data_IF_354564764519
#
_entry.id   IF_354564764519
#
_cell.length_a   1.000
_cell.length_b   1.000
_cell.length_c   1.000
_cell.angle_alpha   90.00
_cell.angle_beta   90.00
_cell.angle_gamma   90.00
#
_symmetry.space_group_name_H-M   'P 1'
#
loop_
_entity.id
_entity.type
_entity.pdbx_description
1 polymer ?
#
# COMPACT_ATOMS: atom_id res chain seq x y z
N UNK A 1 24.34 -9.02 7.52
CA UNK A 1 24.42 -10.24 7.71
C UNK A 1 24.97 -11.43 8.84
N UNK A 2 24.51 -12.65 8.70
CA UNK A 2 24.12 -13.50 9.54
C UNK A 2 25.90 -13.52 10.04
N UNK A 3 25.42 -14.28 11.38
CA UNK A 3 26.96 -14.56 12.28
C UNK A 3 27.90 -15.49 11.58
N UNK A 4 27.19 -15.91 10.84
CA UNK A 4 28.14 -17.04 9.73
C UNK A 4 28.68 -16.40 8.39
N UNK A 5 28.35 -14.99 8.40
CA UNK A 5 28.69 -14.40 7.49
C UNK A 5 28.25 -14.49 6.18
N UNK A 6 26.66 -14.56 6.17
CA UNK A 6 25.91 -14.90 5.07
C UNK A 6 25.00 -13.87 4.85
N UNK A 7 25.17 -12.92 3.52
CA UNK A 7 24.24 -11.67 3.43
C UNK A 7 22.95 -11.84 2.95
N UNK A 8 21.98 -11.99 4.15
CA UNK A 8 20.48 -11.52 4.01
C UNK A 8 20.38 -10.43 2.72
N UNK A 9 20.71 -9.43 2.71
CA UNK A 9 19.91 -8.15 2.35
C UNK A 9 21.10 -6.84 2.62
N UNK A 10 19.69 -5.60 2.34
CA UNK A 10 20.20 -4.03 2.97
C UNK A 10 18.76 -3.63 3.28
N UNK A 11 19.20 -3.12 4.26
CA UNK A 11 18.55 -2.18 5.40
C UNK A 11 18.12 -1.26 4.65
N UNK A 12 16.96 -1.12 4.48
CA UNK A 12 15.71 -0.19 3.76
C UNK A 12 15.50 0.96 4.82
N UNK A 13 14.86 0.32 6.01
CA UNK A 13 14.61 1.39 6.77
C UNK A 13 13.93 0.85 8.19
N UNK A 14 13.83 1.46 9.28
CA UNK A 14 13.49 0.78 10.47
C UNK A 14 11.93 1.14 11.05
N UNK A 15 11.51 0.00 11.77
CA UNK A 15 10.37 0.71 12.09
C UNK A 15 10.66 0.66 13.59
N UNK A 16 9.56 1.95 14.34
CA UNK A 16 9.91 1.98 15.63
C UNK A 16 7.95 2.25 16.13
N UNK A 17 8.31 1.70 18.15
CA UNK A 17 7.38 2.15 18.55
C UNK A 17 6.99 3.16 18.78
N UNK A 18 5.54 3.80 18.41
CA UNK A 18 5.67 5.39 18.40
C UNK A 18 5.51 5.83 20.26
N UNK A 19 5.53 4.88 20.86
CA UNK A 19 5.04 4.85 22.18
C UNK A 19 6.46 4.53 23.10
N UNK A 20 7.01 4.10 22.70
CA UNK A 20 8.26 4.02 23.54
C UNK A 20 9.84 4.25 23.23
N UNK A 21 9.32 4.76 21.59
CA UNK A 21 10.55 4.69 20.75
C UNK A 21 11.52 3.53 20.77
N UNK A 22 10.80 2.53 20.67
CA UNK A 22 11.99 1.12 20.30
C UNK A 22 11.93 0.72 18.74
N UNK A 23 13.03 0.57 18.30
CA UNK A 23 13.03 0.08 16.83
C UNK A 23 12.50 -1.81 17.07
N UNK A 24 11.51 -2.11 16.65
CA UNK A 24 10.55 -3.12 16.29
C UNK A 24 11.12 -4.10 15.68
N UNK A 25 11.15 -3.62 14.03
CA UNK A 25 12.43 -4.27 12.78
C UNK A 25 12.77 -3.14 11.93
N UNK A 26 13.60 -4.30 11.16
CA UNK A 26 14.29 -3.51 10.00
C UNK A 26 13.60 -4.03 8.66
N UNK A 27 13.43 -2.87 7.51
CA UNK A 27 12.79 -3.60 6.35
C UNK A 27 14.17 -3.97 5.22
N UNK A 28 14.36 -5.05 5.14
CA UNK A 28 15.63 -5.48 4.12
C UNK A 28 15.20 -5.71 2.53
N UNK A 29 15.71 -5.67 2.03
CA UNK A 29 15.68 -6.16 0.98
C UNK A 29 16.88 -7.67 0.17
N UNK A 30 15.78 -8.36 -0.07
CA UNK A 30 16.73 -9.79 -0.43
C UNK A 30 17.99 -9.33 -1.76
N UNK A 31 19.48 -9.82 -1.17
CA UNK A 31 20.21 -9.81 -1.80
C UNK A 31 20.72 -11.33 -3.03
N UNK A 32 20.71 -11.08 -4.25
CA UNK A 32 20.79 -11.86 -5.39
C UNK A 32 21.33 -13.17 -5.30
N UNK A 33 22.54 -12.97 -4.38
CA UNK A 33 23.18 -13.71 -4.09
C UNK A 33 22.92 -14.95 -3.13
N UNK A 34 21.71 -15.05 -2.33
CA UNK A 34 22.09 -15.54 -0.85
C UNK A 34 20.57 -15.59 -0.53
N UNK A 35 19.53 -14.87 -1.20
CA UNK A 35 18.04 -15.10 -0.50
C UNK A 35 16.85 -15.74 -1.48
N UNK A 36 16.71 -16.70 -0.32
CA UNK A 36 15.29 -17.73 -0.41
C UNK A 36 14.31 -16.98 -0.98
N UNK A 37 14.01 -15.60 -0.75
CA UNK A 37 12.91 -15.34 -0.81
C UNK A 37 13.36 -13.87 -1.78
N UNK A 38 12.05 -13.28 -2.40
CA UNK A 38 12.21 -12.06 -3.18
C UNK A 38 11.64 -10.70 -3.07
N UNK A 39 11.71 -9.33 -2.81
CA UNK A 39 11.20 -8.24 -2.77
C UNK A 39 11.76 -7.73 -1.34
N UNK A 40 10.51 -6.86 -0.49
CA UNK A 40 11.26 -6.90 0.60
C UNK A 40 10.50 -7.30 1.99
N UNK A 41 11.15 -7.66 3.03
CA UNK A 41 10.75 -8.33 4.25
C UNK A 41 11.23 -7.50 5.53
N UNK A 42 10.41 -7.80 6.14
CA UNK A 42 11.13 -7.15 8.26
C UNK A 42 11.86 -8.09 8.71
N UNK A 43 13.02 -7.67 9.17
CA UNK A 43 13.43 -8.30 10.11
C UNK A 43 13.29 -7.83 11.43
N UNK A 44 12.42 -8.90 12.18
CA UNK A 44 12.64 -8.20 13.65
C UNK A 44 14.11 -7.64 14.21
N UNK A 45 13.80 -6.64 15.28
CA UNK A 45 15.02 -6.02 15.81
C UNK A 45 15.31 -7.25 17.02
N UNK A 46 14.35 -8.49 17.83
CA UNK A 46 15.18 -9.36 18.10
C UNK A 46 16.05 -10.09 17.58
N UNK A 47 16.55 -10.08 16.43
CA UNK A 47 17.39 -11.02 15.44
C UNK A 47 18.62 -10.31 15.19
N UNK A 48 18.57 -8.96 15.58
CA UNK A 48 19.80 -8.01 15.36
C UNK A 48 20.94 -8.56 16.66
N UNK A 49 21.50 -8.77 16.47
CA UNK A 49 22.90 -8.94 17.38
C UNK A 49 23.79 -7.51 17.65
N UNK A 50 24.22 -7.17 16.45
CA UNK A 50 25.09 -6.03 16.78
C UNK A 50 24.62 -4.65 15.45
N UNK A 51 24.61 -3.65 15.94
CA UNK A 51 24.49 -2.95 15.00
C UNK A 51 25.82 -2.21 14.81
N UNK A 52 26.37 -2.39 13.64
CA UNK A 52 27.51 -1.90 13.41
C UNK A 52 27.38 -0.45 12.36
N UNK A 53 28.45 0.51 12.31
CA UNK A 53 28.54 1.63 11.16
C UNK A 53 28.32 1.27 9.90
N UNK A 54 28.84 0.24 9.17
CA UNK A 54 28.06 -0.28 7.92
C UNK A 54 27.75 -1.68 7.82
N UNK A 55 27.15 -2.04 8.81
CA UNK A 55 26.51 -3.81 8.47
C UNK A 55 25.87 -3.65 10.22
N UNK A 56 24.75 -4.32 9.63
CA UNK A 56 23.71 -5.14 10.89
C UNK A 56 24.21 -6.40 10.82
N UNK A 57 24.52 -7.39 11.94
CA UNK A 57 25.19 -8.86 12.52
C UNK A 57 23.48 -9.33 13.09
N UNK A 58 22.97 -9.83 12.48
CA UNK A 58 21.71 -10.85 12.99
C UNK A 58 21.88 -12.19 13.15
N UNK A 59 21.40 -12.86 13.87
CA UNK A 59 21.64 -14.18 14.48
C UNK A 59 21.48 -14.96 13.25
N UNK A 60 22.41 -15.89 13.46
CA UNK A 60 22.25 -17.42 12.33
C UNK A 60 20.73 -17.84 12.36
N UNK A 61 20.01 -18.15 11.21
CA UNK A 61 19.13 -18.51 10.86
C UNK A 61 18.22 -17.36 11.02
N UNK A 62 18.29 -16.21 11.24
CA UNK A 62 17.05 -15.22 10.95
C UNK A 62 16.92 -14.78 9.92
N UNK A 63 16.93 -15.53 8.67
CA UNK A 63 16.23 -15.61 7.43
C UNK A 63 14.60 -16.65 7.43
N UNK A 64 14.81 -17.29 8.27
CA UNK A 64 13.44 -17.88 8.64
C UNK A 64 12.26 -17.01 9.11
N UNK A 65 13.28 -16.15 10.15
CA UNK A 65 12.04 -15.13 11.07
C UNK A 65 11.61 -14.26 10.20
N UNK A 66 12.26 -14.29 8.93
CA UNK A 66 11.55 -12.57 7.51
C UNK A 66 10.25 -12.45 7.74
N UNK A 67 9.61 -11.68 7.88
CA UNK A 67 8.08 -11.22 7.98
C UNK A 67 8.06 -10.67 6.22
N UNK A 68 7.19 -11.58 5.45
CA UNK A 68 7.23 -11.27 4.00
C UNK A 68 5.63 -10.37 3.94
N UNK A 69 6.12 -9.35 3.34
CA UNK A 69 4.09 -8.51 3.41
C UNK A 69 3.86 -9.03 2.19
N UNK A 70 3.76 -9.67 1.08
CA UNK A 70 3.59 -9.97 -0.09
C UNK A 70 1.56 -10.06 -0.34
N UNK A 71 1.19 -9.47 0.84
CA UNK A 71 -0.57 -10.43 0.63
C UNK A 71 -1.23 -9.02 0.98
N UNK A 72 -0.85 -8.04 1.96
CA UNK A 72 -2.20 -7.22 2.56
C UNK A 72 -2.34 -5.96 1.58
N UNK A 73 -1.21 -5.56 1.21
CA UNK A 73 -1.43 -3.90 0.31
C UNK A 73 -2.25 -4.36 -0.80
N UNK A 74 -1.44 -5.53 -1.89
CA UNK A 74 -1.77 -5.48 -2.96
C UNK A 74 -3.77 -6.06 -3.23
N UNK A 75 -4.17 -6.81 -2.01
CA UNK A 75 -5.77 -7.11 -1.49
C UNK A 75 -6.04 -5.84 -1.15
N UNK A 76 -5.62 -5.12 -0.87
CA UNK A 76 -6.27 -3.66 -0.09
C UNK A 76 -6.82 -2.70 -1.55
N UNK A 77 -5.68 -2.96 -2.74
CA UNK A 77 -6.15 -2.26 -3.67
C UNK A 77 -6.99 -2.95 -4.32
N UNK A 78 -7.01 -4.17 -4.47
CA UNK A 78 -7.52 -5.22 -5.39
C UNK A 78 -9.10 -5.21 -4.75
N UNK A 79 -9.29 -4.69 -3.74
CA UNK A 79 -11.13 -4.72 -2.85
C UNK A 79 -11.13 -3.30 -3.13
N UNK A 80 -10.54 -2.33 -3.45
CA UNK A 80 -11.42 -1.06 -3.39
C UNK A 80 -11.44 -1.04 -5.12
N UNK A 81 -10.50 -1.30 -5.67
CA UNK A 81 -11.04 -1.35 -7.44
C UNK A 81 -12.71 -2.26 -7.43
N UNK A 82 -12.61 -3.28 -7.03
CA UNK A 82 -14.02 -3.99 -6.64
C UNK A 82 -15.17 -3.09 -6.55
N UNK A 83 -15.22 -2.01 -5.65
CA UNK A 83 -15.51 -1.51 -4.62
C UNK A 83 -16.14 -0.57 -5.46
N UNK A 84 -15.19 0.11 -6.02
CA UNK A 84 -15.57 1.41 -6.68
C UNK A 84 -16.28 0.95 -8.22
N UNK A 85 -16.53 0.05 -8.72
CA UNK A 85 -16.43 -0.64 -10.02
C UNK A 85 -17.95 -0.99 -9.70
N UNK A 86 -18.49 -1.54 -8.60
CA UNK A 86 -20.23 -1.94 -8.75
C UNK A 86 -20.76 -0.56 -8.19
N UNK A 87 -19.83 0.47 -7.36
CA UNK A 87 -21.14 1.72 -7.11
C UNK A 87 -21.24 2.57 -8.37
N UNK A 88 -20.16 2.42 -9.10
CA UNK A 88 -19.94 3.25 -10.71
C UNK A 88 -21.62 2.51 -11.40
N UNK A 89 -21.46 1.37 -11.74
CA UNK A 89 -22.32 0.14 -12.29
C UNK A 89 -23.41 0.81 -11.94
N UNK A 90 -23.73 0.63 -10.03
CA UNK A 90 -25.22 1.06 -9.52
C UNK A 90 -25.70 2.51 -9.99
N UNK A 91 -24.70 3.45 -9.66
CA UNK A 91 -24.90 4.64 -10.69
C UNK A 91 -25.32 4.94 -11.85
N UNK A 92 -24.50 4.29 -12.88
CA UNK A 92 -25.11 4.18 -14.03
C UNK A 92 -26.16 3.83 -14.33
N UNK A 93 -26.69 2.91 -13.52
CA UNK A 93 -28.00 2.37 -14.09
C UNK A 93 -29.22 2.95 -13.17
N UNK A 94 -28.60 3.53 -12.39
CA UNK A 94 -29.71 4.29 -11.87
C UNK A 94 -30.00 5.64 -12.71
N UNK A 95 -29.17 5.99 -13.00
CA UNK A 95 -29.02 7.34 -13.95
C UNK A 95 -29.80 6.89 -15.44
N UNK A 96 -29.10 6.18 -15.94
CA UNK A 96 -30.11 5.45 -16.98
C UNK A 96 -31.60 5.07 -16.84
N UNK A 97 -31.98 4.68 -15.85
CA UNK A 97 -33.65 4.66 -15.40
C UNK A 97 -33.93 5.44 -14.91
N UNK A 98 -33.59 7.00 -14.69
CA UNK A 98 -34.05 8.35 -14.26
C UNK A 98 -33.98 8.89 -15.46
N UNK A 99 -33.05 8.80 -16.90
CA UNK A 99 -33.32 9.87 -17.77
C UNK A 99 -34.23 8.56 -18.61
N UNK A 100 -34.54 7.64 -18.33
CA UNK A 100 -35.84 7.09 -19.27
C UNK A 100 -36.95 7.40 -18.58
N UNK A 101 -37.55 8.20 -17.31
CA UNK A 101 -38.72 7.95 -17.09
C UNK A 101 -38.74 10.18 -17.13
N UNK A 102 -38.03 10.85 -17.39
CA UNK A 102 -38.17 12.15 -17.64
C UNK A 102 -37.78 12.41 -19.13
N UNK A 103 -38.76 12.40 -19.98
CA UNK A 103 -39.10 12.90 -21.25
C UNK A 103 -40.46 13.31 -21.39
N UNK A 104 -41.45 14.68 -20.51
CA UNK A 104 -42.63 14.96 -21.08
C UNK A 104 -42.71 16.11 -19.89
N UNK A 105 -41.95 17.34 -21.00
CA UNK A 105 -42.86 18.75 -20.55
C UNK A 105 -42.56 19.37 -19.72
N UNK A 106 -42.18 20.91 -19.53
CA UNK A 106 -42.65 22.06 -19.16
C UNK A 106 -41.45 23.00 -19.24
N UNK A 107 -41.69 24.32 -20.68
CA UNK A 107 -41.05 25.20 -20.60
C UNK A 107 -41.80 26.46 -19.74
N UNK A 108 -41.61 27.00 -19.26
CA UNK A 108 -42.11 28.81 -19.34
C UNK A 108 -41.29 29.87 -19.14
N UNK A 109 -41.16 31.55 -20.00
CA UNK A 109 -41.07 31.89 -20.58
C UNK A 109 -39.98 33.17 -20.57
N UNK A 110 -40.20 34.46 -21.69
CA UNK A 110 -39.07 34.90 -22.15
C UNK A 110 -38.86 36.01 -21.48
N UNK A 111 -37.05 36.74 -21.23
CA UNK A 111 -36.97 37.91 -21.10
C UNK A 111 -36.89 38.83 -22.17
N UNK A 112 -37.78 39.81 -22.11
CA UNK A 112 -37.52 41.06 -22.97
C UNK A 112 -37.08 42.59 -22.01
N UNK A 113 -36.09 42.75 -22.35
CA UNK A 113 -36.87 44.51 -22.11
C UNK A 113 -34.68 44.81 -22.39
N UNK A 114 -35.04 45.19 -24.07
CA UNK A 114 -33.90 46.39 -24.08
C UNK A 114 -33.85 47.59 -23.21
N UNK A 115 -33.20 48.41 -23.40
CA UNK A 115 -32.17 49.52 -24.83
C UNK A 115 -30.97 49.94 -24.40
N UNK A 116 -30.42 50.65 -25.59
CA UNK A 116 -29.52 51.27 -26.05
C UNK A 116 -28.03 51.40 -25.51
N UNK A 117 -26.82 51.55 -26.54
CA UNK A 117 -26.77 52.59 -27.34
C UNK A 117 -25.77 52.08 -28.67
#
# INVERSE_FOLDING_TARGET
ITEEGTSLGHVVEYLVDPATGKIEAFEVTASPAASLWKGKAYLPASEVRTIGKDVLVVRQGAEENLQHNEGKLSEGVKNLKNTTNRFLEKARKLQSKMQGEEDDQEQPPPKDDEPTS
#
